data_IF_396890827638
#
_entry.id   IF_396890827638
#
_cell.length_a   1.000
_cell.length_b   1.000
_cell.length_c   1.000
_cell.angle_alpha   90.00
_cell.angle_beta   90.00
_cell.angle_gamma   90.00
#
_symmetry.space_group_name_H-M   'P 1'
#
loop_
_entity.id
_entity.type
_entity.pdbx_description
1 polymer ?
#
# COMPACT_ATOMS: atom_id res chain seq x y z
N UNK A 1 2.78 -9.04 4.27
CA UNK A 1 2.44 -9.87 3.11
C UNK A 1 3.21 -9.52 2.18
N UNK A 2 3.30 -7.95 1.76
CA UNK A 2 3.42 -7.62 0.17
C UNK A 2 5.06 -6.89 0.81
N UNK A 3 4.82 -6.77 1.20
CA UNK A 3 7.06 -5.84 2.08
C UNK A 3 7.70 -7.09 2.36
N UNK A 4 7.01 -7.98 2.37
CA UNK A 4 8.00 -9.25 2.56
C UNK A 4 8.16 -10.05 1.44
N UNK A 5 7.60 -9.76 0.45
CA UNK A 5 7.93 -10.82 -0.74
C UNK A 5 9.13 -9.70 -1.61
N UNK A 6 9.35 -8.37 -1.26
CA UNK A 6 10.05 -7.75 -1.65
C UNK A 6 11.43 -7.80 -1.04
N UNK A 7 11.54 -7.80 0.35
CA UNK A 7 12.48 -7.75 1.35
C UNK A 7 12.76 -9.29 1.22
N UNK A 8 12.68 -10.51 0.87
CA UNK A 8 12.87 -11.61 0.76
C UNK A 8 13.52 -11.75 -0.76
N UNK A 9 13.26 -11.14 -1.56
CA UNK A 9 14.16 -10.35 -3.07
C UNK A 9 13.24 -11.66 -3.81
N UNK A 10 11.91 -12.11 -3.59
CA UNK A 10 11.09 -13.36 -4.28
C UNK A 10 10.78 -12.28 -5.59
N UNK A 11 10.46 -11.23 -5.45
CA UNK A 11 9.98 -10.21 -6.55
C UNK A 11 10.35 -8.28 -6.54
N UNK A 12 10.65 -8.25 -7.71
CA UNK A 12 11.07 -6.56 -7.49
C UNK A 12 9.40 -6.03 -7.61
N UNK A 13 8.57 -6.15 -7.81
CA UNK A 13 6.89 -5.75 -7.51
C UNK A 13 5.88 -6.48 -7.66
N UNK A 14 4.92 -5.99 -6.82
CA UNK A 14 3.65 -6.87 -6.60
C UNK A 14 2.78 -6.31 -7.39
N UNK A 15 1.59 -6.63 -7.87
CA UNK A 15 0.33 -5.99 -8.81
C UNK A 15 -0.62 -6.84 -8.18
N UNK A 16 -1.94 -5.89 -7.31
CA UNK A 16 -3.14 -6.32 -6.46
C UNK A 16 -3.96 -5.89 -7.83
N UNK A 17 -4.86 -6.68 -7.10
CA UNK A 17 -6.25 -7.08 -8.79
C UNK A 17 -7.41 -6.86 -7.58
N UNK A 18 -7.79 -8.31 -7.53
CA UNK A 18 -9.00 -8.40 -6.35
C UNK A 18 -8.69 -7.31 -4.82
N UNK A 19 -7.96 -7.05 -4.46
CA UNK A 19 -7.66 -6.76 -3.27
C UNK A 19 -7.91 -4.89 -3.69
N UNK A 20 -7.38 -4.29 -4.50
CA UNK A 20 -7.50 -2.89 -5.28
C UNK A 20 -9.25 -2.65 -5.67
N UNK A 21 -9.92 -3.67 -5.84
CA UNK A 21 -11.13 -3.63 -6.31
C UNK A 21 -12.04 -3.58 -4.71
N UNK A 22 -11.72 -4.49 -3.97
CA UNK A 22 -12.11 -4.43 -2.54
C UNK A 22 -12.22 -3.17 -1.57
N UNK A 23 -10.82 -3.09 -1.79
CA UNK A 23 -9.90 -1.56 -1.07
C UNK A 23 -9.48 -0.88 -2.33
N UNK A 24 -9.95 0.16 -2.50
CA UNK A 24 -8.87 1.13 -3.36
C UNK A 24 -8.14 2.09 -2.63
N UNK A 25 -8.60 2.05 -1.32
CA UNK A 25 -6.88 2.86 -0.45
C UNK A 25 -6.10 1.92 0.25
N UNK A 26 -6.29 0.50 -0.25
CA UNK A 26 -5.65 -0.70 0.27
C UNK A 26 -3.88 0.54 0.65
N UNK A 27 -3.04 0.64 -0.92
CA UNK A 27 -1.95 1.50 -0.83
C UNK A 27 -1.94 2.62 0.67
N UNK A 28 -2.38 3.17 0.87
CA UNK A 28 -2.88 4.42 2.27
C UNK A 28 -2.65 3.45 3.14
N UNK A 29 -3.30 2.56 3.24
CA UNK A 29 -3.28 1.86 4.95
C UNK A 29 -1.59 0.56 4.68
N UNK A 30 -1.58 0.15 3.62
CA UNK A 30 0.14 -0.18 3.72
C UNK A 30 0.97 0.31 3.87
N UNK A 31 0.76 1.91 3.66
CA UNK A 31 1.92 3.27 4.09
C UNK A 31 1.85 3.15 5.67
N UNK A 32 0.65 3.33 5.81
CA UNK A 32 0.38 3.27 7.75
C UNK A 32 0.85 2.39 8.32
N UNK A 33 0.50 0.94 7.70
CA UNK A 33 0.99 0.15 8.37
C UNK A 33 2.22 -0.20 8.00
N UNK A 34 3.36 -0.25 7.54
CA UNK A 34 4.98 0.02 7.49
C UNK A 34 5.09 1.28 7.48
N UNK A 35 4.79 1.97 8.45
CA UNK A 35 5.27 3.59 8.79
C UNK A 35 5.70 4.52 8.06
N UNK A 36 5.57 4.26 6.22
CA UNK A 36 5.59 4.92 4.96
C UNK A 36 4.91 6.38 5.00
N UNK A 37 5.53 7.40 4.19
CA UNK A 37 4.95 8.54 3.74
C UNK A 37 2.88 7.89 3.55
N UNK A 38 2.33 8.34 3.98
CA UNK A 38 0.89 7.98 2.87
C UNK A 38 0.93 8.79 1.67
N UNK A 39 0.61 8.10 0.74
CA UNK A 39 0.45 8.51 -0.96
C UNK A 39 -0.87 9.12 -1.39
N UNK A 40 -1.58 9.66 0.08
CA UNK A 40 -2.87 9.91 -0.04
C UNK A 40 -2.83 11.58 -1.16
N UNK A 41 -3.84 11.45 -1.46
CA UNK A 41 -3.90 13.24 -2.45
C UNK A 41 -3.79 13.88 -1.05
N UNK A 42 -2.96 15.69 -1.31
CA UNK A 42 -2.87 16.56 0.02
C UNK A 42 -4.69 16.96 0.06
N UNK A 43 -5.57 16.29 -0.26
CA UNK A 43 -7.08 16.92 -0.44
C UNK A 43 -7.22 15.63 1.15
N UNK A 44 -6.85 14.84 1.13
CA UNK A 44 -7.42 13.42 1.95
C UNK A 44 -6.27 13.33 3.15
N UNK A 45 -5.32 14.32 3.04
CA UNK A 45 -4.38 14.20 4.47
C UNK A 45 -4.81 14.40 5.66
N UNK A 46 -5.87 14.83 6.21
CA UNK A 46 -6.86 14.75 7.42
C UNK A 46 -7.80 13.97 7.37
N UNK A 47 -7.54 12.72 6.18
CA UNK A 47 -8.54 11.43 6.50
C UNK A 47 -8.15 10.22 6.71
N UNK A 48 -6.82 9.90 7.05
CA UNK A 48 -5.96 8.85 6.68
C UNK A 48 -4.81 9.21 8.46
#
# INVERSE_FOLDING_TARGET
MADEIIRSGKADVVLLARELMRNPNWPVLAAKELGQPSPAPLQYVRAF
#
